data_IF_383605364082
#
_entry.id   IF_383605364082
#
_cell.length_a   1.000
_cell.length_b   1.000
_cell.length_c   1.000
_cell.angle_alpha   90.00
_cell.angle_beta   90.00
_cell.angle_gamma   90.00
#
_symmetry.space_group_name_H-M   'P 1'
#
loop_
_entity.id
_entity.type
_entity.pdbx_description
1 polymer ?
#
# COMPACT_ATOMS: atom_id res chain seq x y z
N UNK A 1 -36.33 17.05 -27.10
CA UNK A 1 -36.29 16.61 -25.94
C UNK A 1 -37.09 17.56 -25.00
N UNK A 2 -38.41 17.00 -24.50
CA UNK A 2 -39.45 17.69 -23.76
C UNK A 2 -39.06 17.97 -22.12
N UNK A 3 -39.53 19.49 -21.63
CA UNK A 3 -39.33 20.27 -20.41
C UNK A 3 -39.19 19.02 -19.34
N UNK A 4 -40.03 18.12 -19.33
CA UNK A 4 -40.45 16.77 -17.93
C UNK A 4 -39.17 16.21 -17.47
N UNK A 5 -38.21 16.13 -18.20
CA UNK A 5 -36.88 15.76 -17.45
C UNK A 5 -35.94 16.08 -16.79
N UNK A 6 -35.76 17.45 -17.20
CA UNK A 6 -35.18 18.17 -16.26
C UNK A 6 -35.43 18.99 -14.90
N UNK A 7 -36.97 18.58 -14.59
CA UNK A 7 -37.40 19.04 -13.30
C UNK A 7 -37.40 17.94 -11.98
N UNK A 8 -36.30 17.07 -12.83
CA UNK A 8 -36.59 15.69 -11.38
C UNK A 8 -34.76 15.60 -10.71
N UNK A 9 -34.53 16.84 -11.60
CA UNK A 9 -33.05 16.92 -11.18
C UNK A 9 -32.34 18.18 -9.85
N UNK A 10 -33.21 18.82 -9.55
CA UNK A 10 -33.25 19.82 -8.54
C UNK A 10 -34.68 19.27 -6.82
N UNK A 11 -33.70 19.49 -6.14
CA UNK A 11 -34.00 19.03 -4.74
C UNK A 11 -34.12 17.54 -4.55
N UNK A 12 -33.11 17.06 -3.58
CA UNK A 12 -32.63 17.28 -2.30
C UNK A 12 -31.09 17.02 -1.82
N UNK A 13 -30.20 17.86 -1.37
CA UNK A 13 -29.36 17.58 -0.64
C UNK A 13 -29.49 17.86 0.59
N UNK A 14 -29.15 17.15 1.49
CA UNK A 14 -29.37 17.37 2.80
C UNK A 14 -28.93 15.69 3.59
N UNK A 15 -27.07 15.71 3.72
CA UNK A 15 -26.36 15.43 4.94
C UNK A 15 -27.39 14.03 5.63
N UNK A 16 -26.29 12.78 5.85
CA UNK A 16 -25.60 12.16 6.86
C UNK A 16 -25.35 10.89 6.77
N UNK A 17 -24.14 10.29 7.04
CA UNK A 17 -23.49 9.35 7.60
C UNK A 17 -24.35 7.60 7.17
N UNK A 18 -23.31 6.97 6.43
CA UNK A 18 -23.00 5.23 6.33
C UNK A 18 -22.70 4.58 7.63
N UNK A 19 -24.05 3.77 7.22
CA UNK A 19 -23.45 2.17 8.20
C UNK A 19 -23.70 0.96 7.16
N UNK A 20 -22.88 0.21 7.65
CA UNK A 20 -22.61 -0.79 6.62
C UNK A 20 -23.55 -2.15 7.65
N UNK A 21 -24.43 -2.40 6.66
CA UNK A 21 -25.05 -3.73 6.37
C UNK A 21 -26.72 -3.80 6.16
N UNK A 22 -27.32 -4.33 4.81
CA UNK A 22 -28.38 -5.72 4.64
C UNK A 22 -29.42 -4.80 4.51
N UNK A 23 -30.18 -4.99 2.99
CA UNK A 23 -31.51 -5.02 2.24
C UNK A 23 -32.22 -3.88 2.94
N UNK A 24 -32.65 -3.24 1.33
CA UNK A 24 -34.38 -3.15 1.06
C UNK A 24 -33.76 -2.53 -0.39
N UNK A 25 -34.77 -2.73 -1.23
CA UNK A 25 -34.65 -2.64 -2.73
C UNK A 25 -34.70 -1.14 -3.24
N UNK A 26 -34.44 -0.99 -3.86
CA UNK A 26 -34.75 0.53 -5.22
C UNK A 26 -33.89 1.46 -5.27
N UNK A 27 -32.91 1.86 -5.99
CA UNK A 27 -32.18 2.60 -6.93
C UNK A 27 -30.85 2.92 -6.27
N UNK A 28 -29.77 2.63 -7.25
CA UNK A 28 -28.58 2.75 -6.90
C UNK A 28 -27.49 1.92 -6.34
N UNK A 29 -26.49 1.08 -6.79
CA UNK A 29 -24.67 1.35 -6.32
C UNK A 29 -24.73 -0.14 -5.07
N UNK A 30 -24.15 -1.02 -5.24
CA UNK A 30 -23.22 -1.67 -4.57
C UNK A 30 -22.18 -2.16 -5.42
N UNK A 31 -20.98 -1.57 -6.28
CA UNK A 31 -19.56 -2.54 -6.10
C UNK A 31 -19.13 -2.52 -4.87
N UNK A 32 -18.78 -3.76 -4.52
CA UNK A 32 -17.54 -3.91 -3.24
C UNK A 32 -16.28 -4.16 -3.94
N UNK A 33 -15.71 -3.58 -3.73
CA UNK A 33 -14.31 -2.99 -3.83
C UNK A 33 -13.70 -3.68 -2.76
N UNK A 34 -12.57 -4.88 -3.07
CA UNK A 34 -11.74 -5.88 -2.75
C UNK A 34 -11.18 -5.41 -2.46
N UNK A 35 -9.86 -5.15 -1.92
CA UNK A 35 -8.44 -5.51 -2.42
C UNK A 35 -7.49 -6.05 -1.44
N UNK A 36 -7.07 -7.22 -2.62
CA UNK A 36 -6.31 -8.62 -1.84
C UNK A 36 -4.98 -8.55 -2.72
N UNK A 37 -3.96 -8.81 -1.99
CA UNK A 37 -1.87 -8.85 -1.97
C UNK A 37 -1.70 -9.96 -2.47
N UNK A 38 -1.28 -9.70 -3.31
CA UNK A 38 -0.02 -11.31 -4.15
C UNK A 38 1.21 -10.13 -4.57
N UNK A 39 2.60 -10.78 -4.02
CA UNK A 39 3.62 -9.54 -4.01
C UNK A 39 4.19 -10.71 -4.97
N UNK A 40 5.06 -10.17 -6.54
CA UNK A 40 6.12 -10.27 -6.92
C UNK A 40 6.42 -9.17 -7.66
N UNK A 41 6.92 -8.35 -7.16
CA UNK A 41 7.39 -6.85 -8.37
C UNK A 41 6.05 -5.87 -8.15
N UNK A 42 5.78 -5.10 -7.12
CA UNK A 42 4.57 -4.42 -7.29
C UNK A 42 3.09 -4.21 -8.20
N UNK A 43 2.55 -5.21 -8.00
CA UNK A 43 0.82 -5.31 -8.24
C UNK A 43 0.24 -5.45 -7.79
N UNK A 44 -0.98 -4.74 -7.50
CA UNK A 44 -2.11 -4.57 -6.70
C UNK A 44 -3.45 -5.08 -7.05
N UNK A 45 -3.57 -6.13 -6.81
CA UNK A 45 -5.00 -7.03 -7.05
C UNK A 45 -5.77 -6.38 -6.53
N UNK A 46 -6.51 -5.81 -6.98
CA UNK A 46 -8.08 -5.05 -6.75
C UNK A 46 -8.90 -6.17 -6.93
N UNK A 47 -9.81 -6.73 -6.62
CA UNK A 47 -10.86 -7.42 -7.05
C UNK A 47 -12.00 -6.67 -6.64
N UNK A 48 -13.04 -6.14 -7.83
CA UNK A 48 -14.09 -5.60 -7.47
C UNK A 48 -15.11 -6.47 -7.65
N UNK A 49 -16.35 -6.90 -6.61
CA UNK A 49 -17.44 -7.70 -6.91
C UNK A 49 -18.52 -7.01 -7.09
N UNK A 50 -19.33 -7.08 -8.38
CA UNK A 50 -20.53 -6.60 -9.10
C UNK A 50 -21.75 -7.15 -8.47
N UNK A 51 -23.10 -6.69 -7.58
CA UNK A 51 -23.78 -7.55 -7.75
C UNK A 51 -24.70 -7.10 -9.03
N UNK A 52 -25.67 -8.44 -9.05
CA UNK A 52 -26.60 -8.62 -10.44
C UNK A 52 -27.41 -7.28 -10.87
N UNK A 53 -26.63 -7.07 -11.70
CA UNK A 53 -26.78 -5.49 -12.50
C UNK A 53 -27.93 -6.37 -14.09
N UNK A 54 -29.29 -6.02 -13.80
CA UNK A 54 -30.23 -6.08 -14.93
C UNK A 54 -30.39 -5.30 -15.89
N UNK A 55 -29.53 -4.35 -15.91
CA UNK A 55 -29.79 -3.18 -16.95
C UNK A 55 -28.85 -3.49 -18.11
N UNK A 56 -29.83 -3.91 -19.29
CA UNK A 56 -29.45 -4.38 -20.75
C UNK A 56 -28.27 -3.46 -21.03
N UNK A 57 -28.28 -1.64 -20.46
CA UNK A 57 -27.99 -0.75 -21.58
C UNK A 57 -26.20 -0.87 -21.29
N UNK A 58 -25.99 -1.37 -19.76
CA UNK A 58 -24.63 -1.26 -20.02
C UNK A 58 -23.83 -2.25 -20.60
N UNK A 59 -22.39 -1.82 -21.25
CA UNK A 59 -21.57 -2.47 -21.88
C UNK A 59 -20.34 -2.95 -21.37
N UNK A 60 -19.65 -2.12 -20.36
CA UNK A 60 -18.47 -1.76 -19.48
C UNK A 60 -18.48 -1.68 -18.23
N UNK A 61 -17.17 -1.08 -17.52
CA UNK A 61 -16.96 -0.88 -16.27
C UNK A 61 -15.49 -0.38 -16.48
N UNK A 62 -15.48 0.60 -16.37
CA UNK A 62 -13.74 1.50 -16.12
C UNK A 62 -13.37 1.73 -14.99
N UNK A 63 -12.31 1.51 -14.36
CA UNK A 63 -12.05 1.68 -13.26
C UNK A 63 -10.62 3.06 -13.85
N UNK A 64 -10.97 4.01 -12.51
CA UNK A 64 -10.02 5.18 -12.45
C UNK A 64 -9.28 4.69 -11.02
N UNK A 65 -7.94 5.71 -11.32
CA UNK A 65 -7.16 5.79 -10.26
C UNK A 65 -7.57 7.57 -9.99
N UNK A 66 -7.76 7.80 -9.20
CA UNK A 66 -7.95 9.43 -8.22
C UNK A 66 -7.05 10.05 -7.63
N UNK A 67 -5.68 9.82 -7.47
CA UNK A 67 -4.55 10.34 -6.82
C UNK A 67 -3.98 11.58 -7.88
N UNK A 68 -5.11 12.92 -7.58
CA UNK A 68 -4.71 14.04 -8.29
C UNK A 68 -5.16 14.32 -9.49
N UNK A 69 -5.25 13.61 -10.45
CA UNK A 69 -5.34 13.15 -12.13
C UNK A 69 -5.94 11.84 -11.69
N UNK A 70 -7.28 11.79 -12.71
CA UNK A 70 -8.02 10.73 -13.74
C UNK A 70 -7.25 9.97 -14.26
N UNK A 71 -7.18 8.79 -13.62
CA UNK A 71 -6.30 7.84 -14.82
C UNK A 71 -7.35 6.58 -14.92
N UNK A 72 -7.15 6.38 -16.25
CA UNK A 72 -7.88 4.87 -16.34
C UNK A 72 -6.86 3.90 -16.44
N UNK A 73 -7.00 2.95 -15.89
CA UNK A 73 -6.73 1.99 -15.00
C UNK A 73 -6.83 0.94 -15.81
N UNK A 74 -8.26 0.59 -15.78
CA UNK A 74 -8.67 -0.93 -16.56
C UNK A 74 -10.31 -0.88 -17.16
N UNK A 75 -10.04 -1.50 -18.36
CA UNK A 75 -11.82 -1.67 -18.86
C UNK A 75 -12.22 -3.35 -18.68
N UNK A 76 -13.60 -3.45 -18.23
CA UNK A 76 -13.92 -4.50 -17.82
C UNK A 76 -15.47 -5.05 -18.77
N UNK A 77 -15.63 -5.39 -19.83
CA UNK A 77 -16.77 -5.74 -20.39
C UNK A 77 -17.85 -6.66 -19.20
N UNK A 78 -19.19 -5.88 -19.97
CA UNK A 78 -20.01 -6.38 -18.76
C UNK A 78 -20.20 -7.72 -18.89
N UNK A 79 -20.00 -8.55 -17.57
CA UNK A 79 -20.57 -10.01 -18.06
C UNK A 79 -21.44 -10.24 -18.54
N UNK A 80 -22.17 -11.36 -19.21
CA UNK A 80 -23.03 -11.50 -19.89
C UNK A 80 -23.86 -12.84 -18.98
N UNK A 81 -23.23 -13.54 -18.04
CA UNK A 81 -23.64 -14.14 -16.94
C UNK A 81 -23.70 -13.45 -15.40
N UNK A 82 -24.58 -14.44 -14.56
CA UNK A 82 -24.80 -13.55 -13.59
C UNK A 82 -23.77 -13.89 -12.91
N UNK A 83 -22.45 -13.96 -12.40
CA UNK A 83 -21.27 -14.20 -11.19
C UNK A 83 -20.79 -13.08 -10.93
N UNK A 84 -20.60 -13.28 -9.58
CA UNK A 84 -19.36 -12.70 -9.52
C UNK A 84 -17.81 -12.61 -10.28
N UNK A 85 -17.69 -11.72 -10.96
CA UNK A 85 -16.30 -11.71 -11.38
C UNK A 85 -15.01 -11.02 -10.61
N UNK A 86 -13.09 -11.05 -10.99
CA UNK A 86 -12.95 -10.53 -9.97
C UNK A 86 -11.79 -10.08 -11.08
N UNK A 87 -11.21 -8.98 -11.29
CA UNK A 87 -10.03 -8.40 -12.12
C UNK A 87 -8.92 -7.77 -11.41
N UNK A 88 -8.10 -8.74 -11.29
CA UNK A 88 -6.77 -8.15 -11.24
C UNK A 88 -6.24 -7.68 -12.07
N UNK A 89 -4.97 -6.33 -11.50
CA UNK A 89 -4.03 -5.64 -12.54
C UNK A 89 -2.95 -4.92 -11.27
N UNK A 90 -2.50 -4.55 -12.59
CA UNK A 90 -0.85 -3.72 -11.46
C UNK A 90 -0.36 -2.63 -11.04
N UNK A 91 -0.07 -2.35 -10.54
CA UNK A 91 0.37 -1.11 -10.71
C UNK A 91 1.73 -0.11 -9.43
N UNK A 92 2.43 0.46 -10.49
CA UNK A 92 3.69 0.45 -9.56
C UNK A 92 3.68 1.71 -8.87
N UNK A 93 2.80 2.28 -7.96
CA UNK A 93 2.61 3.78 -7.32
C UNK A 93 3.53 3.39 -5.53
N UNK A 94 3.74 4.38 -5.80
CA UNK A 94 3.89 4.83 -4.19
C UNK A 94 3.17 5.95 -3.40
N UNK A 95 2.09 5.44 -2.11
CA UNK A 95 1.75 5.78 -1.31
C UNK A 95 0.06 5.34 -1.14
N UNK A 96 -0.43 6.38 -0.84
CA UNK A 96 -2.01 5.97 -0.94
C UNK A 96 -2.61 6.32 -2.44
N UNK A 97 -3.56 5.18 -2.49
CA UNK A 97 -4.32 4.95 -3.81
C UNK A 97 -5.69 4.81 -3.44
N UNK A 98 -6.15 5.80 -4.46
CA UNK A 98 -7.94 5.57 -4.33
C UNK A 98 -8.41 5.76 -5.19
N UNK A 99 -9.19 5.07 -5.78
CA UNK A 99 -10.19 4.00 -6.83
C UNK A 99 -11.51 4.36 -6.70
N UNK A 100 -12.06 4.21 -8.06
CA UNK A 100 -13.33 4.57 -8.17
C UNK A 100 -13.80 3.81 -9.44
N UNK A 101 -14.83 3.02 -9.76
CA UNK A 101 -15.51 2.56 -10.96
C UNK A 101 -16.61 3.45 -11.41
N UNK A 102 -16.64 3.37 -12.90
CA UNK A 102 -17.95 3.96 -13.27
C UNK A 102 -18.04 2.67 -14.38
N UNK A 103 -19.74 2.86 -14.91
CA UNK A 103 -20.34 2.32 -15.44
C UNK A 103 -20.17 3.14 -17.21
N UNK A 104 -20.68 2.59 -18.10
CA UNK A 104 -20.50 2.64 -19.42
C UNK A 104 -21.53 2.17 -19.95
N UNK A 105 -22.84 3.28 -20.27
CA UNK A 105 -23.81 2.09 -21.16
C UNK A 105 -23.24 2.16 -22.52
N UNK A 106 -24.27 1.60 -23.35
CA UNK A 106 -23.94 1.37 -24.83
C UNK A 106 -24.20 2.41 -25.58
N UNK A 107 -24.63 3.63 -25.16
CA UNK A 107 -24.62 4.87 -25.86
C UNK A 107 -23.05 5.42 -25.37
N UNK A 108 -22.03 4.64 -24.55
CA UNK A 108 -20.96 5.71 -24.30
C UNK A 108 -20.99 6.66 -23.08
N UNK A 109 -22.29 6.63 -22.81
CA UNK A 109 -22.41 7.51 -21.55
C UNK A 109 -21.64 6.71 -20.24
N UNK A 110 -20.77 7.92 -19.38
CA UNK A 110 -20.45 7.30 -18.43
C UNK A 110 -21.20 7.72 -16.72
N UNK A 111 -21.68 6.75 -15.71
CA UNK A 111 -22.21 7.31 -14.69
C UNK A 111 -21.33 7.93 -13.77
N UNK A 112 -22.29 8.63 -12.38
CA UNK A 112 -20.94 9.08 -11.50
C UNK A 112 -20.20 7.82 -10.92
N UNK A 113 -19.20 8.04 -9.87
CA UNK A 113 -18.14 7.51 -9.19
C UNK A 113 -19.03 6.25 -8.11
N UNK A 114 -18.15 5.42 -8.13
CA UNK A 114 -19.05 4.57 -7.27
C UNK A 114 -18.11 5.26 -6.10
N UNK A 115 -18.44 4.76 -4.66
CA UNK A 115 -17.36 4.80 -3.40
C UNK A 115 -16.27 4.21 -3.63
N UNK A 116 -15.19 5.49 -3.04
CA UNK A 116 -13.93 5.67 -3.27
C UNK A 116 -13.31 4.22 -2.66
N UNK A 117 -12.73 3.26 -3.13
CA UNK A 117 -11.57 2.33 -1.86
C UNK A 117 -9.88 3.09 -1.86
N UNK A 118 -9.75 2.77 -1.17
CA UNK A 118 -8.27 3.11 -0.82
C UNK A 118 -7.20 2.05 -0.83
N UNK A 119 -5.93 2.11 -1.15
CA UNK A 119 -4.85 1.16 -0.91
C UNK A 119 -4.32 2.12 0.12
N UNK A 120 -4.15 1.44 0.96
CA UNK A 120 -2.76 2.19 1.86
C UNK A 120 -1.81 0.81 2.03
N UNK A 121 -0.40 1.57 1.36
CA UNK A 121 0.60 0.18 1.69
C UNK A 121 1.10 0.17 3.09
N UNK A 122 2.23 -0.87 3.08
CA UNK A 122 2.31 -0.79 4.58
C UNK A 122 3.38 0.45 5.02
N UNK A 123 3.40 0.97 6.12
CA UNK A 123 4.66 1.88 6.55
C UNK A 123 5.27 1.53 7.74
N UNK A 124 6.75 1.86 7.75
CA UNK A 124 7.56 1.11 8.22
C UNK A 124 8.70 2.18 8.69
N UNK A 125 8.73 2.02 9.77
CA UNK A 125 9.60 2.30 10.72
C UNK A 125 11.30 1.88 11.12
N UNK A 126 12.07 2.77 11.58
CA UNK A 126 13.21 1.77 12.31
C UNK A 126 13.28 2.06 13.40
N UNK A 127 13.95 1.85 14.69
CA UNK A 127 14.42 2.14 15.69
C UNK A 127 15.85 1.58 15.98
N UNK A 128 17.02 1.69 16.82
CA UNK A 128 18.05 0.79 17.87
C UNK A 128 17.19 0.54 18.94
N UNK A 129 17.12 -0.77 18.62
CA UNK A 129 16.11 -1.72 20.14
C UNK A 129 17.45 -1.90 21.32
N UNK A 130 18.56 -2.25 20.34
CA UNK A 130 19.99 -2.02 21.23
C UNK A 130 20.59 -1.49 20.39
N UNK A 131 20.95 0.00 21.16
CA UNK A 131 21.86 1.15 20.18
C UNK A 131 23.17 0.87 20.66
N UNK A 132 23.84 -0.41 21.71
CA UNK A 132 25.36 -0.27 21.52
C UNK A 132 25.45 -1.78 21.06
N UNK A 133 26.97 -1.11 20.87
CA UNK A 133 27.91 -2.46 20.17
C UNK A 133 29.18 -2.31 21.13
N UNK A 134 29.91 -3.32 21.01
CA UNK A 134 31.51 -3.12 21.62
C UNK A 134 32.74 -4.08 20.80
N UNK A 135 33.55 -3.63 20.56
CA UNK A 135 34.78 -4.27 19.86
C UNK A 135 35.20 -5.57 21.28
N UNK A 136 35.70 -4.81 22.16
CA UNK A 136 36.02 -5.59 23.00
C UNK A 136 35.18 -6.50 23.92
N UNK A 137 35.49 -7.85 23.69
CA UNK A 137 34.34 -8.24 24.69
C UNK A 137 32.54 -8.30 23.83
N UNK A 138 32.73 -8.61 22.55
CA UNK A 138 31.98 -8.28 21.52
C UNK A 138 30.35 -8.21 21.83
N UNK A 139 29.77 -7.18 22.10
CA UNK A 139 28.42 -7.14 21.97
C UNK A 139 28.20 -6.46 20.93
N UNK A 140 26.36 -7.12 20.50
CA UNK A 140 26.11 -6.82 19.17
C UNK A 140 25.26 -5.51 19.35
N UNK A 141 25.05 -5.09 18.76
CA UNK A 141 23.92 -4.06 18.34
C UNK A 141 22.67 -4.57 17.42
N UNK A 142 21.60 -3.66 17.58
CA UNK A 142 20.27 -4.25 16.91
C UNK A 142 19.38 -2.93 16.35
N UNK A 143 19.01 -2.75 14.76
CA UNK A 143 18.19 -1.89 14.58
C UNK A 143 17.14 -2.85 14.47
N UNK A 144 15.84 -2.87 14.66
CA UNK A 144 14.27 -3.41 14.70
C UNK A 144 13.30 -2.30 13.30
N UNK A 145 13.49 -2.92 12.69
CA UNK A 145 12.40 -2.36 11.40
C UNK A 145 11.09 -2.97 11.89
N UNK A 146 10.29 -2.11 11.86
CA UNK A 146 8.62 -2.24 11.80
C UNK A 146 7.85 -1.67 10.93
N UNK A 147 7.04 -2.64 10.19
CA UNK A 147 5.61 -2.21 9.42
C UNK A 147 4.38 -2.19 10.02
N UNK A 148 3.80 -1.22 9.79
CA UNK A 148 2.15 -1.05 9.73
C UNK A 148 1.55 -1.68 8.76
N UNK A 149 0.08 -1.96 8.93
CA UNK A 149 -0.44 -2.52 7.53
C UNK A 149 -0.61 -3.79 7.42
N UNK A 150 -0.94 -4.37 6.32
CA UNK A 150 -1.21 -5.93 6.00
C UNK A 150 0.25 -6.64 5.91
N UNK A 151 0.44 -7.94 6.50
CA UNK A 151 1.18 -9.15 6.69
C UNK A 151 0.87 -10.12 5.99
N UNK A 152 0.14 -10.26 5.38
CA UNK A 152 -0.37 -11.38 4.39
C UNK A 152 1.43 -11.79 3.77
N UNK A 153 2.02 -10.95 2.96
CA UNK A 153 3.12 -11.38 2.32
C UNK A 153 4.53 -10.95 3.18
N UNK A 154 5.70 -11.20 1.83
CA UNK A 154 6.71 -10.67 3.00
C UNK A 154 7.27 -9.47 2.40
N UNK A 155 7.72 -8.70 2.98
CA UNK A 155 7.79 -7.22 2.97
C UNK A 155 9.89 -7.21 2.72
N UNK A 156 10.40 -6.62 1.82
CA UNK A 156 11.54 -6.62 1.81
C UNK A 156 11.94 -5.16 1.76
N UNK A 157 12.72 -4.20 2.91
CA UNK A 157 12.99 -2.79 3.46
C UNK A 157 14.30 -2.65 2.91
N UNK A 158 14.63 -1.78 2.02
CA UNK A 158 15.94 -1.16 1.67
C UNK A 158 16.57 0.03 2.57
N UNK A 159 17.66 -0.02 2.81
CA UNK A 159 18.59 1.13 3.86
C UNK A 159 19.42 1.67 3.21
N UNK A 160 20.10 2.75 3.35
CA UNK A 160 21.35 3.06 3.15
C UNK A 160 22.19 3.13 4.54
N UNK A 161 23.26 3.15 4.89
CA UNK A 161 24.22 2.69 5.64
C UNK A 161 25.35 3.88 5.68
N UNK A 162 25.38 4.86 7.21
CA UNK A 162 26.68 5.81 7.22
C UNK A 162 26.93 5.95 8.61
N UNK A 163 27.94 6.90 9.17
CA UNK A 163 27.74 7.47 10.43
C UNK A 163 29.73 7.24 10.36
N UNK A 164 30.25 6.70 11.27
CA UNK A 164 31.66 7.04 11.45
C UNK A 164 32.48 5.66 11.28
N UNK A 165 31.72 4.73 11.89
CA UNK A 165 32.21 3.24 11.59
C UNK A 165 32.36 3.23 10.38
N UNK A 166 33.22 2.15 9.99
CA UNK A 166 33.76 1.71 8.87
C UNK A 166 32.98 0.04 8.34
N UNK A 167 32.52 -0.16 7.02
CA UNK A 167 32.25 -1.42 7.01
C UNK A 167 33.38 -2.21 6.56
N UNK A 168 33.63 -3.30 7.64
CA UNK A 168 34.45 -4.63 6.97
C UNK A 168 35.69 -4.14 8.05
N UNK A 169 35.79 -3.35 8.12
CA UNK A 169 36.88 -3.13 9.24
C UNK A 169 35.98 -3.41 10.76
N UNK A 170 35.08 -1.95 11.14
CA UNK A 170 34.90 -1.58 12.59
C UNK A 170 33.57 -2.63 12.75
N UNK A 171 33.25 -3.04 11.69
CA UNK A 171 31.94 -4.05 11.55
C UNK A 171 31.25 -4.71 10.64
N UNK A 172 31.16 -6.23 10.77
CA UNK A 172 30.57 -7.19 9.38
C UNK A 172 29.86 -5.93 8.59
N UNK A 173 29.94 -6.54 7.07
CA UNK A 173 28.85 -5.54 6.11
C UNK A 173 27.75 -6.12 6.43
N UNK A 174 27.21 -4.98 5.93
CA UNK A 174 25.19 -5.32 6.23
C UNK A 174 24.76 -5.37 4.69
N UNK A 175 23.54 -5.49 4.40
CA UNK A 175 22.96 -6.05 3.46
C UNK A 175 22.49 -5.04 2.11
N UNK A 176 22.54 -4.12 3.15
CA UNK A 176 21.44 -3.17 2.27
C UNK A 176 20.21 -3.06 1.96
N UNK A 177 19.51 -4.39 3.05
CA UNK A 177 18.32 -4.04 3.18
C UNK A 177 17.74 -5.76 3.90
N UNK A 178 16.19 -5.45 4.55
CA UNK A 178 15.64 -6.59 5.53
C UNK A 178 14.52 -7.07 4.99
N UNK A 179 14.17 -8.29 5.19
CA UNK A 179 12.94 -8.68 5.03
C UNK A 179 12.15 -8.93 6.07
N UNK A 180 11.26 -8.29 5.86
CA UNK A 180 10.35 -8.99 7.01
C UNK A 180 9.44 -9.70 6.54
N UNK A 181 9.24 -11.03 7.14
CA UNK A 181 8.70 -12.45 6.71
C UNK A 181 6.78 -12.20 6.13
N UNK A 182 6.47 -12.89 5.77
CA UNK A 182 5.11 -13.43 6.02
C UNK A 182 4.69 -13.48 7.50
N UNK A 183 3.50 -13.25 8.05
CA UNK A 183 3.20 -13.13 9.00
C UNK A 183 3.55 -12.40 10.32
N UNK A 184 4.77 -11.85 9.44
CA UNK A 184 5.41 -10.89 10.67
C UNK A 184 4.98 -8.97 10.32
N UNK A 185 5.60 -8.63 11.64
CA UNK A 185 5.33 -7.09 11.61
C UNK A 185 6.76 -6.20 11.62
N UNK A 186 7.54 -7.40 11.90
CA UNK A 186 9.37 -6.72 12.17
C UNK A 186 10.62 -7.84 11.78
N UNK A 187 11.32 -6.94 11.33
CA UNK A 187 12.59 -8.33 11.52
C UNK A 187 13.87 -7.09 12.37
N UNK A 188 14.96 -7.78 12.09
CA UNK A 188 16.25 -7.54 12.68
C UNK A 188 17.39 -7.14 11.75
N UNK A 189 18.03 -6.32 11.72
CA UNK A 189 19.09 -5.70 11.07
C UNK A 189 20.19 -5.51 12.57
N UNK A 190 21.15 -6.78 12.12
CA UNK A 190 22.37 -6.98 12.69
C UNK A 190 23.97 -6.48 12.48
N UNK A 191 23.78 -5.59 13.78
CA UNK A 191 25.60 -5.01 13.30
C UNK A 191 26.51 -5.78 14.83
N UNK A 192 27.31 -6.40 14.12
CA UNK A 192 27.79 -7.17 14.71
C UNK A 192 29.66 -6.50 14.71
N UNK A 193 30.25 -6.30 15.60
CA UNK A 193 31.26 -5.24 15.58
C UNK A 193 32.39 -6.33 15.44
N UNK A 194 33.71 -6.36 14.71
CA UNK A 194 34.89 -6.99 14.40
C UNK A 194 36.10 -6.91 15.29
N UNK A 195 36.06 -7.48 16.32
CA UNK A 195 37.41 -6.89 17.48
C UNK A 195 38.57 -6.88 16.80
N UNK A 196 39.25 -5.56 16.62
CA UNK A 196 40.87 -5.34 15.97
C UNK A 196 41.54 -5.18 16.88
N UNK A 197 42.71 -4.95 16.90
CA UNK A 197 43.88 -4.13 17.68
C UNK A 197 44.08 -2.74 17.59
N UNK A 198 43.51 -2.05 16.73
CA UNK A 198 43.39 -0.51 16.50
C UNK A 198 42.90 -0.02 17.70
N UNK A 199 43.29 0.98 18.69
CA UNK A 199 42.66 1.94 19.02
C UNK A 199 41.82 3.20 18.88
N UNK A 200 40.33 3.16 18.72
CA UNK A 200 40.07 3.98 18.28
C UNK A 200 39.02 4.87 19.01
N UNK A 201 38.43 6.14 19.03
CA UNK A 201 37.32 6.59 19.91
C UNK A 201 35.94 6.25 19.62
N UNK A 202 35.23 6.25 20.39
CA UNK A 202 33.80 5.65 19.85
C UNK A 202 33.43 6.04 19.13
N UNK A 203 33.21 5.21 18.01
CA UNK A 203 32.30 5.09 16.47
C UNK A 203 30.87 5.23 16.25
N UNK A 204 29.89 5.21 15.59
CA UNK A 204 28.77 5.20 14.90
C UNK A 204 28.38 4.76 14.00
N UNK A 205 27.34 3.62 13.79
CA UNK A 205 26.28 3.08 12.99
C UNK A 205 25.12 3.81 12.29
N UNK A 206 24.67 4.50 11.52
CA UNK A 206 23.52 5.08 11.19
C UNK A 206 22.80 4.10 9.68
N UNK A 207 21.82 3.87 10.63
CA UNK A 207 20.77 3.19 9.35
C UNK A 207 19.69 3.96 8.94
N UNK A 208 19.51 4.74 7.74
CA UNK A 208 18.45 5.31 7.09
C UNK A 208 17.43 4.61 6.32
N UNK A 209 16.02 4.52 6.11
CA UNK A 209 15.49 3.74 5.63
C UNK A 209 15.29 4.55 4.19
N UNK A 210 15.31 3.41 3.54
CA UNK A 210 15.33 4.52 1.49
C UNK A 210 13.72 4.45 0.94
N UNK A 211 13.21 5.79 0.43
CA UNK A 211 12.09 5.30 -0.31
C UNK A 211 11.47 4.17 -1.28
N UNK A 212 10.32 3.37 -1.40
CA UNK A 212 10.15 2.45 -2.41
C UNK A 212 8.79 2.39 -2.75
N UNK A 213 8.33 2.27 -4.11
CA UNK A 213 6.75 1.84 -4.48
C UNK A 213 5.90 0.89 -3.16
N UNK A 214 6.94 -0.08 -2.70
CA UNK A 214 6.46 -1.13 -1.85
C UNK A 214 5.70 -0.75 -0.47
N UNK A 215 6.54 0.41 -0.19
CA UNK A 215 5.88 1.06 1.35
C UNK A 215 6.28 2.75 1.63
N UNK A 216 6.02 3.51 2.72
CA UNK A 216 5.64 4.26 2.78
C UNK A 216 6.59 4.59 4.04
N UNK A 217 7.72 5.41 4.28
CA UNK A 217 8.53 5.79 5.29
C UNK A 217 7.71 6.70 6.27
N UNK A 218 7.60 5.44 7.35
CA UNK A 218 7.01 6.39 8.89
C UNK A 218 8.22 7.00 9.51
N UNK A 219 7.69 8.07 10.62
CA UNK A 219 8.74 8.35 11.35
C UNK A 219 8.85 7.58 12.78
N UNK A 220 10.27 7.68 12.83
CA UNK A 220 11.22 7.72 12.96
C UNK A 220 12.07 6.49 11.43
N UNK A 221 12.06 7.05 10.45
CA UNK A 221 13.07 6.72 9.34
C UNK A 221 14.75 6.53 9.53
N UNK A 222 15.39 6.83 10.19
CA UNK A 222 16.37 7.13 10.88
C UNK A 222 17.18 6.60 12.22
N UNK A 223 17.89 5.51 12.76
CA UNK A 223 18.43 5.24 13.77
C UNK A 223 19.88 5.20 13.92
N UNK A 224 20.40 5.29 15.01
CA UNK A 224 21.84 5.23 15.48
C UNK A 224 22.36 3.69 16.35
N UNK A 225 23.35 3.00 15.93
CA UNK A 225 23.92 2.59 17.37
C UNK A 225 25.58 3.25 17.47
N UNK A 226 25.73 3.35 18.49
CA UNK A 226 27.10 3.36 19.15
C UNK A 226 28.10 2.35 19.46
#
# INVERSE_FOLDING_TARGET
MSNHEYSKWKTCITHRTLKIQILVYFLFLVSSLFLSHSVFGATLNLSATWALNTEPDIKEYRLYRTDGTRTLINTVQHPTNYCNFSVTFSDTYSGPLTFVVRAVDTSNLESADSNPAQYIGPTVTIVATDNTATEAGPTTGYFTVTRTGATTSALTVYYTVGGTATSGSDYNALSNSVTIPAGSSSATITVTPINDTVVESDETVIVTLSANATYTRGSPYSATIT
#
